data_IF_550157499922
#
_entry.id   IF_550157499922
#
_cell.length_a   1.000
_cell.length_b   1.000
_cell.length_c   1.000
_cell.angle_alpha   90.00
_cell.angle_beta   90.00
_cell.angle_gamma   90.00
#
_symmetry.space_group_name_H-M   'P 1'
#
loop_
_entity.id
_entity.type
_entity.pdbx_description
1 polymer ?
#
# COMPACT_ATOMS: atom_id res chain seq x y z
N UNK A 1 -18.84 -15.66 -12.42
CA UNK A 1 -18.48 -14.86 -11.96
C UNK A 1 -17.85 -14.28 -11.77
N UNK A 2 -17.56 -14.18 -11.39
CA UNK A 2 -17.44 -14.02 -10.83
C UNK A 2 -16.82 -12.83 -10.34
N UNK A 3 -16.03 -13.21 -10.23
CA UNK A 3 -15.55 -12.58 -9.83
C UNK A 3 -15.61 -11.60 -10.11
N UNK A 4 -15.79 -11.29 -9.90
CA UNK A 4 -15.45 -9.94 -9.59
C UNK A 4 -15.54 -9.54 -8.79
N UNK A 5 -16.18 -10.02 -8.52
CA UNK A 5 -16.19 -9.58 -7.79
C UNK A 5 -15.41 -8.48 -6.54
N UNK A 6 -14.73 -9.55 -6.12
CA UNK A 6 -13.65 -9.40 -5.73
C UNK A 6 -12.73 -8.76 -6.57
N UNK A 7 -13.19 -8.91 -6.89
CA UNK A 7 -11.99 -7.90 -7.89
C UNK A 7 -11.87 -6.81 -7.12
N UNK A 8 -13.17 -5.77 -6.83
CA UNK A 8 -12.22 -4.67 -6.28
C UNK A 8 -11.86 -4.78 -4.85
N UNK A 9 -11.57 -5.93 -4.46
CA UNK A 9 -11.39 -5.98 -3.31
C UNK A 9 -9.60 -5.74 -3.36
N UNK A 10 -9.08 -5.00 -1.93
CA UNK A 10 -8.12 -4.45 -1.68
C UNK A 10 -6.86 -5.60 -2.04
N UNK A 11 -6.19 -5.28 -2.95
CA UNK A 11 -5.25 -7.13 -2.63
C UNK A 11 -4.48 -6.58 -2.22
N UNK A 12 -3.88 -7.69 -1.31
CA UNK A 12 -2.69 -7.74 -0.90
C UNK A 12 -1.79 -7.93 -0.73
N UNK A 13 -0.26 -6.96 -0.77
CA UNK A 13 0.99 -6.72 -1.78
C UNK A 13 1.72 -7.68 -0.72
N UNK A 14 1.85 -7.14 0.09
CA UNK A 14 3.01 -8.30 1.40
C UNK A 14 2.37 -7.99 2.39
N UNK A 15 2.62 -8.90 3.45
CA UNK A 15 2.69 -9.36 4.97
C UNK A 15 3.79 -9.43 5.57
N UNK A 16 3.89 -8.69 6.37
CA UNK A 16 5.31 -8.35 7.24
C UNK A 16 5.08 -8.29 8.63
N UNK A 17 5.09 -9.60 9.08
CA UNK A 17 5.16 -8.90 11.00
C UNK A 17 3.84 -9.06 10.82
N UNK A 18 3.54 -8.11 11.66
CA UNK A 18 1.97 -7.74 12.06
C UNK A 18 1.27 -6.87 10.99
N UNK A 19 2.04 -6.68 10.24
CA UNK A 19 1.26 -5.52 8.97
C UNK A 19 0.80 -5.92 7.84
N UNK A 20 -0.10 -5.65 7.06
CA UNK A 20 -0.36 -6.44 5.78
C UNK A 20 -0.87 -4.58 4.90
N UNK A 21 0.32 -4.87 4.06
CA UNK A 21 0.34 -3.74 2.56
C UNK A 21 -0.92 -4.45 1.66
N UNK A 22 -1.26 -3.41 1.46
CA UNK A 22 -2.70 -3.42 0.37
C UNK A 22 -2.71 -1.72 -0.99
N UNK A 23 -3.09 -2.59 -1.74
CA UNK A 23 -4.03 -1.16 -2.73
C UNK A 23 -5.53 -1.11 -2.50
N UNK A 24 -5.82 -0.03 -2.50
CA UNK A 24 -7.42 -0.13 -3.03
C UNK A 24 -7.22 0.03 -4.50
N UNK A 25 -8.70 -0.69 -5.14
CA UNK A 25 -8.82 -1.05 -6.20
C UNK A 25 -9.25 0.15 -7.50
N UNK A 26 -9.31 1.35 -6.62
CA UNK A 26 -10.07 2.40 -7.27
C UNK A 26 -9.51 4.13 -6.94
N UNK A 27 -8.28 3.86 -6.87
CA UNK A 27 -7.96 4.74 -6.70
C UNK A 27 -6.50 5.04 -7.52
N UNK A 28 -6.38 4.73 -8.99
CA UNK A 28 -5.72 5.23 -9.55
C UNK A 28 -4.88 6.21 -9.99
N UNK A 29 -6.12 7.49 -9.95
CA UNK A 29 -5.99 8.91 -10.31
C UNK A 29 -4.81 9.63 -8.68
N UNK A 30 -4.41 8.49 -8.30
CA UNK A 30 -3.64 9.42 -7.23
C UNK A 30 -1.93 8.56 -7.84
N UNK A 31 -1.01 9.28 -7.17
CA UNK A 31 0.60 9.30 -7.36
C UNK A 31 0.23 7.43 -6.89
N UNK A 32 1.43 6.59 -6.41
CA UNK A 32 1.74 5.48 -6.87
C UNK A 32 1.79 5.60 -4.85
N UNK A 33 1.13 4.31 -4.09
CA UNK A 33 1.01 4.82 -2.86
C UNK A 33 0.61 3.65 -2.62
N UNK A 34 0.81 3.12 -0.91
CA UNK A 34 0.39 1.95 -0.31
C UNK A 34 -0.12 2.27 0.89
N UNK A 35 -1.22 1.22 1.16
CA UNK A 35 -1.81 1.01 2.26
C UNK A 35 -1.03 0.40 3.42
N UNK A 36 -1.34 0.42 4.99
CA UNK A 36 -0.62 -0.87 5.62
C UNK A 36 -1.69 -0.98 6.98
N UNK A 37 -2.37 -1.93 7.53
CA UNK A 37 -2.86 -1.98 8.11
C UNK A 37 -2.13 -2.96 9.30
N UNK A 38 -2.39 -2.33 10.76
CA UNK A 38 -2.24 -3.23 11.46
C UNK A 38 -3.29 -3.50 12.46
N UNK A 39 -4.17 -4.72 12.95
CA UNK A 39 -5.37 -4.17 13.77
C UNK A 39 -6.51 -3.50 13.22
N UNK A 40 -6.88 -2.33 14.18
CA UNK A 40 -7.60 -1.10 13.39
C UNK A 40 -7.00 -0.34 13.61
N UNK A 41 -5.84 -0.09 13.22
CA UNK A 41 -4.75 1.50 12.87
C UNK A 41 -4.33 0.77 11.45
N UNK A 42 -4.32 2.23 10.87
CA UNK A 42 -3.57 2.30 9.49
C UNK A 42 -3.11 3.44 9.06
N UNK A 43 -2.62 3.46 8.07
CA UNK A 43 -1.47 4.37 7.29
C UNK A 43 -1.43 4.03 6.32
N UNK A 44 -1.09 5.22 5.50
CA UNK A 44 -0.85 5.33 3.92
C UNK A 44 0.60 6.06 3.28
N UNK A 45 1.42 5.45 2.82
CA UNK A 45 2.45 6.08 2.17
C UNK A 45 2.87 6.35 0.99
N UNK A 46 2.91 7.37 0.31
CA UNK A 46 3.46 7.48 -1.06
C UNK A 46 4.47 6.99 -1.57
N UNK A 47 4.88 5.82 -2.51
CA UNK A 47 5.49 4.98 -2.53
C UNK A 47 7.11 6.17 -3.36
N UNK A 48 6.94 6.57 -4.04
CA UNK A 48 8.03 7.53 -4.93
C UNK A 48 9.23 8.27 -3.77
N UNK A 49 8.33 8.49 -2.69
CA UNK A 49 9.06 9.39 -1.81
C UNK A 49 9.91 8.56 -0.16
N UNK A 50 8.20 7.41 -0.40
CA UNK A 50 8.23 6.50 0.76
C UNK A 50 8.17 7.48 2.59
N UNK A 51 7.34 8.86 1.95
CA UNK A 51 6.80 9.44 2.85
C UNK A 51 5.50 9.17 3.61
N UNK A 52 5.23 9.33 4.60
CA UNK A 52 4.07 9.26 5.17
C UNK A 52 2.70 10.25 4.05
N UNK A 53 1.53 9.38 4.16
CA UNK A 53 0.29 10.29 3.70
C UNK A 53 -0.70 10.48 4.95
N UNK A 54 -0.99 9.99 5.07
CA UNK A 54 -2.15 9.96 6.04
C UNK A 54 -1.68 8.96 7.38
N UNK A 55 -1.83 9.33 8.59
CA UNK A 55 -1.61 7.88 9.84
C UNK A 55 -2.88 8.24 10.71
N UNK A 56 -3.56 6.89 10.41
CA UNK A 56 -4.97 6.68 11.13
C UNK A 56 -4.20 5.81 12.42
N UNK A 57 -3.81 6.46 13.58
CA UNK A 57 -3.65 6.00 14.87
C UNK A 57 -2.02 5.41 15.23
N UNK A 58 -0.92 4.93 14.19
CA UNK A 58 -0.42 4.97 14.47
C UNK A 58 1.32 5.68 15.60
N UNK A 59 1.47 5.13 16.06
CA UNK A 59 2.45 5.77 17.45
C UNK A 59 3.72 6.46 16.37
N UNK A 60 4.31 7.46 16.65
CA UNK A 60 5.25 8.05 15.34
C UNK A 60 6.89 6.99 15.47
N UNK A 61 6.81 6.42 16.53
CA UNK A 61 8.20 5.01 16.72
C UNK A 61 7.63 3.99 15.17
N UNK A 62 6.37 3.42 15.33
CA UNK A 62 6.01 2.53 14.71
C UNK A 62 5.56 3.06 13.34
N UNK A 63 5.49 4.22 12.96
CA UNK A 63 5.67 4.95 11.39
C UNK A 63 7.03 4.64 11.08
N UNK A 64 7.47 5.05 11.89
CA UNK A 64 9.10 4.97 11.63
C UNK A 64 9.49 3.34 10.88
N UNK A 65 8.89 2.31 11.98
CA UNK A 65 9.49 1.12 11.52
C UNK A 65 8.70 1.05 10.59
N UNK A 66 7.48 0.89 10.07
CA UNK A 66 6.60 1.26 8.64
C UNK A 66 7.68 1.48 7.87
N UNK A 67 7.98 2.61 8.05
CA UNK A 67 8.29 3.21 7.13
C UNK A 67 9.72 2.68 6.24
N UNK A 68 10.62 1.86 7.54
CA UNK A 68 11.50 1.10 6.62
C UNK A 68 10.87 0.23 6.09
N UNK A 69 10.11 -0.47 6.35
CA UNK A 69 9.73 -1.42 5.39
C UNK A 69 9.16 -0.95 4.29
N UNK A 70 8.30 0.15 3.69
CA UNK A 70 8.00 0.37 2.88
C UNK A 70 9.46 1.34 1.83
N UNK A 71 10.14 1.64 2.47
CA UNK A 71 11.53 2.02 1.81
C UNK A 71 12.13 0.43 0.75
N UNK A 72 12.17 -0.56 1.85
CA UNK A 72 12.83 -1.50 1.62
C UNK A 72 12.26 -2.31 1.24
N UNK A 73 10.91 -2.37 0.47
CA UNK A 73 9.98 -3.10 -0.65
C UNK A 73 9.75 -2.06 -1.56
N UNK A 74 9.76 -0.62 -1.86
CA UNK A 74 9.55 0.00 -2.48
C UNK A 74 9.42 -0.07 -4.03
N UNK A 75 11.00 -0.90 -4.73
CA UNK A 75 10.34 -1.14 -6.07
C UNK A 75 9.49 -2.47 -6.13
N UNK A 76 9.52 -3.03 -5.18
CA UNK A 76 8.60 -4.06 -5.15
C UNK A 76 6.77 -3.46 -5.44
N UNK A 77 6.69 -2.93 -4.45
CA UNK A 77 5.40 -2.14 -4.42
C UNK A 77 5.27 -1.22 -6.01
N UNK A 78 6.04 -0.63 -6.22
CA UNK A 78 5.90 -0.05 -7.21
C UNK A 78 5.61 -0.82 -8.86
N UNK A 79 6.55 -2.15 -8.56
CA UNK A 79 5.99 -3.03 -9.76
C UNK A 79 4.47 -3.71 -9.61
N UNK A 80 4.18 -3.83 -8.08
CA UNK A 80 2.50 -4.65 -8.07
C UNK A 80 2.00 -3.19 -8.17
N UNK A 81 2.02 -2.19 -8.21
CA UNK A 81 1.34 -0.89 -8.20
C UNK A 81 0.97 -1.32 -9.78
N UNK A 82 2.19 -0.99 -10.76
CA UNK A 82 1.93 -0.54 -12.53
C UNK A 82 1.11 -1.71 -13.18
N UNK A 83 1.78 -3.12 -12.26
CA UNK A 83 0.70 -4.65 -12.80
C UNK A 83 -0.57 -4.11 -12.32
N UNK A 84 -0.93 -3.94 -11.21
CA UNK A 84 -2.46 -3.84 -10.71
C UNK A 84 -3.39 -3.20 -11.59
N UNK A 85 -2.55 -1.27 -11.85
CA UNK A 85 -3.11 -0.48 -11.97
C UNK A 85 -3.48 -0.38 -14.08
N UNK A 86 -2.19 -1.10 -14.10
CA UNK A 86 -1.91 -1.15 -15.53
C UNK A 86 -1.61 -0.13 -16.17
N UNK A 87 -0.57 0.87 -15.58
CA UNK A 87 -0.19 2.11 -16.18
C UNK A 87 0.91 1.88 -16.66
N UNK A 88 1.64 0.54 -16.73
CA UNK A 88 2.86 0.74 -17.60
C UNK A 88 3.08 1.58 -18.80
N UNK A 89 3.59 1.88 -18.94
CA UNK A 89 3.51 2.66 -19.78
C UNK A 89 3.05 3.57 -20.73
N UNK A 90 1.70 3.63 -19.81
CA UNK A 90 0.64 4.14 -20.04
C UNK A 90 0.87 5.59 -19.29
#
# INVERSE_FOLDING_TARGET
>A
MRAFARIQRMPTVLTSGPYRFYFYSHEPNEPPHIHVDRDNLSAKFWLNSAQLAQNFGFRNHEVSKIESIVVSHRNEFLEAWNEFFGVSGG
#
